data_IF_719865484252
#
_entry.id   IF_719865484252
#
_cell.length_a   1.000
_cell.length_b   1.000
_cell.length_c   1.000
_cell.angle_alpha   90.00
_cell.angle_beta   90.00
_cell.angle_gamma   90.00
#
_symmetry.space_group_name_H-M   'P 1'
#
loop_
_entity.id
_entity.type
_entity.pdbx_description
1 polymer ?
#
# COMPACT_ATOMS: atom_id res chain seq x y z
N UNK A 1 -27.49 37.60 12.14
CA UNK A 1 -25.94 36.99 11.91
C UNK A 1 -25.53 37.88 11.26
N UNK A 2 -24.33 38.53 11.92
CA UNK A 2 -22.77 39.25 11.26
C UNK A 2 -21.85 38.72 10.68
N UNK A 3 -21.61 38.06 9.09
CA UNK A 3 -20.58 37.39 8.56
C UNK A 3 -19.26 38.45 8.66
N UNK A 4 -18.23 38.33 9.31
CA UNK A 4 -16.52 39.38 8.55
C UNK A 4 -15.76 38.17 7.66
N UNK A 5 -15.56 38.58 7.06
CA UNK A 5 -14.23 38.06 5.96
C UNK A 5 -13.06 37.81 6.75
N UNK A 6 -12.60 37.62 7.33
CA UNK A 6 -11.06 38.40 8.18
C UNK A 6 -9.69 38.33 6.94
N UNK A 7 -9.79 37.13 6.47
CA UNK A 7 -9.06 37.12 5.52
C UNK A 7 -9.76 35.89 4.36
N UNK A 8 -9.04 36.17 2.86
CA UNK A 8 -8.94 35.62 1.98
C UNK A 8 -7.56 35.47 0.97
N UNK A 9 -7.62 34.00 0.64
CA UNK A 9 -6.52 33.67 0.03
C UNK A 9 -7.11 32.86 -1.28
N UNK A 10 -6.02 32.00 -1.84
CA UNK A 10 -6.60 30.94 -2.71
C UNK A 10 -7.16 29.85 -2.21
N UNK A 11 -6.33 29.53 -1.35
CA UNK A 11 -6.45 28.26 -0.78
C UNK A 11 -7.13 27.89 1.06
N UNK A 12 -7.92 29.37 1.40
CA UNK A 12 -8.74 29.45 2.16
C UNK A 12 -9.35 30.80 2.91
N UNK A 13 -10.49 30.85 3.26
CA UNK A 13 -11.09 31.49 3.89
C UNK A 13 -11.45 31.68 5.38
N UNK A 14 -11.04 32.73 6.33
CA UNK A 14 -11.05 33.09 7.70
C UNK A 14 -12.12 34.09 7.46
N UNK A 15 -13.24 33.50 8.86
CA UNK A 15 -14.62 33.70 8.67
C UNK A 15 -14.86 34.09 10.26
N UNK A 16 -15.29 35.53 10.33
CA UNK A 16 -15.54 35.42 12.09
C UNK A 16 -17.18 35.98 11.73
N UNK A 17 -18.10 35.25 12.29
CA UNK A 17 -19.38 35.05 12.86
C UNK A 17 -19.76 35.27 13.96
N UNK A 18 -20.80 36.24 13.75
CA UNK A 18 -21.41 36.61 15.72
C UNK A 18 -22.49 36.71 15.36
N UNK A 19 -23.46 35.92 16.21
CA UNK A 19 -25.01 35.53 16.10
C UNK A 19 -25.54 36.96 16.83
N UNK A 20 -26.77 37.27 16.53
CA UNK A 20 -27.43 38.16 17.16
C UNK A 20 -29.08 37.74 18.05
N UNK A 21 -29.52 38.25 19.27
CA UNK A 21 -29.90 37.20 19.90
C UNK A 21 -31.28 37.02 19.19
N UNK A 22 -32.12 37.06 18.43
CA UNK A 22 -32.87 36.70 17.61
C UNK A 22 -32.01 35.17 17.05
N UNK A 23 -30.92 35.46 16.62
CA UNK A 23 -30.37 34.24 15.50
C UNK A 23 -30.67 32.47 16.85
N UNK A 24 -29.38 33.69 17.96
CA UNK A 24 -29.43 32.53 19.18
C UNK A 24 -30.76 31.86 19.83
N UNK A 25 -32.34 32.55 19.56
CA UNK A 25 -33.15 32.38 20.49
C UNK A 25 -33.49 30.64 19.69
N UNK A 26 -34.04 30.19 18.67
CA UNK A 26 -34.62 28.77 18.32
C UNK A 26 -33.24 27.75 18.23
N UNK A 27 -32.40 28.14 19.00
CA UNK A 27 -31.36 27.49 18.68
C UNK A 27 -31.30 27.21 20.43
N UNK A 28 -31.32 28.02 21.15
CA UNK A 28 -32.11 28.07 22.48
C UNK A 28 -32.80 27.66 22.90
N UNK A 29 -33.95 27.83 22.25
CA UNK A 29 -35.37 26.89 22.24
C UNK A 29 -34.93 25.31 22.50
N UNK A 30 -34.09 24.79 21.48
CA UNK A 30 -33.48 23.62 20.84
C UNK A 30 -33.34 22.94 22.20
N UNK A 31 -31.89 23.60 22.41
CA UNK A 31 -31.04 23.02 23.57
C UNK A 31 -31.77 22.76 25.11
N UNK A 32 -32.81 23.87 25.74
CA UNK A 32 -33.91 24.26 26.34
C UNK A 32 -34.57 22.78 26.84
N UNK A 33 -35.10 22.44 25.07
CA UNK A 33 -35.91 20.82 25.33
C UNK A 33 -35.14 19.78 25.52
N UNK A 34 -33.96 20.46 24.85
CA UNK A 34 -32.93 18.33 24.99
C UNK A 34 -32.43 18.39 26.54
N UNK A 35 -31.76 19.67 27.31
CA UNK A 35 -31.59 19.88 28.88
C UNK A 35 -32.80 19.39 29.16
N UNK A 36 -34.06 20.05 28.94
CA UNK A 36 -34.90 19.82 29.69
C UNK A 36 -35.25 18.19 29.97
N UNK A 37 -35.39 17.44 28.71
CA UNK A 37 -35.49 16.33 28.95
C UNK A 37 -34.37 15.21 29.75
N UNK A 38 -33.31 15.80 29.89
CA UNK A 38 -32.14 14.78 30.39
C UNK A 38 -31.81 15.05 32.33
N UNK A 39 -31.87 16.67 32.60
CA UNK A 39 -31.63 17.24 33.83
C UNK A 39 -33.19 16.64 34.43
N UNK A 40 -32.82 16.60 35.89
CA UNK A 40 -33.82 16.12 36.90
C UNK A 40 -34.05 17.75 37.66
N UNK A 41 -34.91 18.37 37.49
CA UNK A 41 -35.58 19.86 37.96
C UNK A 41 -36.09 19.98 39.42
N UNK A 42 -35.85 19.72 40.36
CA UNK A 42 -36.55 19.58 41.86
C UNK A 42 -37.92 20.19 41.50
N UNK A 43 -39.03 19.42 41.91
CA UNK A 43 -40.37 20.26 41.98
C UNK A 43 -41.18 19.97 40.36
N UNK A 44 -40.34 19.50 39.03
CA UNK A 44 -40.93 19.16 38.01
C UNK A 44 -40.29 18.16 37.30
N UNK A 45 -41.63 17.30 36.83
CA UNK A 45 -41.81 16.17 35.89
C UNK A 45 -40.62 16.36 34.48
N UNK A 46 -39.41 15.27 34.38
CA UNK A 46 -38.48 15.29 33.33
C UNK A 46 -39.19 15.63 31.85
N UNK A 47 -38.18 17.10 31.30
CA UNK A 47 -39.16 17.34 30.32
C UNK A 47 -40.23 18.41 30.83
N UNK A 48 -40.68 19.02 31.96
CA UNK A 48 -41.95 20.24 31.89
C UNK A 48 -41.11 21.04 32.50
N UNK A 49 -40.44 21.01 33.29
CA UNK A 49 -39.54 22.30 33.62
C UNK A 49 -39.62 23.86 32.81
N UNK A 50 -40.20 25.00 33.07
CA UNK A 50 -39.52 25.86 32.36
C UNK A 50 -38.73 26.21 32.18
N UNK A 51 -38.53 27.67 30.50
CA UNK A 51 -37.50 27.81 30.47
C UNK A 51 -36.72 28.62 31.24
N UNK A 52 -37.12 29.91 32.11
CA UNK A 52 -36.62 30.13 32.75
C UNK A 52 -36.43 29.86 34.33
N UNK A 53 -36.73 28.54 34.76
CA UNK A 53 -36.59 27.49 35.91
C UNK A 53 -35.24 26.88 35.58
N UNK A 54 -35.13 26.41 34.52
CA UNK A 54 -33.74 24.99 33.72
C UNK A 54 -32.64 26.74 34.19
N UNK A 55 -32.76 27.67 33.29
CA UNK A 55 -32.04 28.44 32.98
C UNK A 55 -31.02 29.31 34.55
N UNK A 56 -32.64 29.54 35.39
CA UNK A 56 -31.95 29.79 36.57
C UNK A 56 -30.97 28.52 37.84
N UNK A 57 -31.29 27.35 37.53
CA UNK A 57 -30.78 26.66 38.37
C UNK A 57 -29.12 25.99 37.48
N UNK A 58 -29.28 25.59 36.13
CA UNK A 58 -27.90 25.36 35.27
C UNK A 58 -26.80 26.50 35.00
N UNK A 59 -27.88 27.64 34.71
CA UNK A 59 -27.46 29.11 34.17
C UNK A 59 -27.52 28.95 32.69
N UNK A 60 -27.32 30.35 31.71
CA UNK A 60 -27.65 30.48 30.48
C UNK A 60 -26.30 30.11 29.65
N UNK A 61 -25.37 29.86 30.35
CA UNK A 61 -23.99 29.69 30.10
C UNK A 61 -24.20 27.87 29.32
N UNK A 62 -24.83 27.13 30.40
CA UNK A 62 -24.96 25.82 29.97
C UNK A 62 -25.91 25.43 28.23
N UNK A 63 -26.84 26.11 28.43
CA UNK A 63 -27.83 26.28 27.43
C UNK A 63 -27.32 26.77 26.50
N UNK A 64 -26.35 27.26 26.00
CA UNK A 64 -25.60 28.08 24.75
C UNK A 64 -24.75 27.13 24.71
N UNK A 65 -24.19 26.24 25.31
CA UNK A 65 -23.05 25.26 25.52
C UNK A 65 -23.53 24.01 24.88
N UNK A 66 -24.92 23.52 24.92
CA UNK A 66 -25.52 22.62 24.79
C UNK A 66 -26.11 23.07 23.02
N UNK A 67 -26.32 24.35 23.02
CA UNK A 67 -26.93 24.95 22.02
C UNK A 67 -25.50 24.82 20.81
N UNK A 68 -23.88 25.09 21.30
CA UNK A 68 -22.75 24.94 20.50
C UNK A 68 -22.95 23.98 19.14
N UNK A 69 -23.50 22.76 19.72
CA UNK A 69 -22.94 21.04 19.13
C UNK A 69 -24.14 21.28 17.89
N UNK A 70 -25.46 21.99 18.08
CA UNK A 70 -25.96 22.49 16.37
C UNK A 70 -26.06 23.43 16.04
N UNK A 71 -25.78 24.89 17.09
CA UNK A 71 -25.79 25.94 16.58
C UNK A 71 -24.54 26.56 15.60
N UNK A 72 -23.36 25.73 15.70
CA UNK A 72 -22.27 26.52 14.87
C UNK A 72 -22.44 25.65 13.53
N UNK A 73 -22.60 24.32 13.15
CA UNK A 73 -22.71 23.82 12.22
C UNK A 73 -23.78 23.99 11.09
N UNK A 74 -25.27 24.69 11.58
CA UNK A 74 -26.69 24.89 11.19
C UNK A 74 -26.01 26.46 10.64
N UNK A 75 -25.01 26.95 11.36
CA UNK A 75 -24.82 28.43 10.89
C UNK A 75 -23.96 28.20 9.88
N UNK A 76 -23.22 27.58 10.42
CA UNK A 76 -21.65 27.47 9.00
C UNK A 76 -22.63 27.34 7.86
N UNK A 77 -22.87 25.99 7.77
CA UNK A 77 -23.76 25.85 6.61
C UNK A 77 -24.66 27.15 6.05
N UNK A 78 -25.37 27.80 6.67
CA UNK A 78 -25.83 28.93 6.20
C UNK A 78 -25.14 30.29 5.49
N UNK A 79 -23.85 30.30 6.48
CA UNK A 79 -23.51 30.67 5.53
C UNK A 79 -22.64 30.69 4.73
N UNK A 80 -21.98 29.35 4.23
CA UNK A 80 -21.14 28.77 3.42
C UNK A 80 -22.01 29.00 2.26
N UNK A 81 -23.19 28.65 2.15
CA UNK A 81 -24.26 28.44 0.96
C UNK A 81 -24.53 29.59 1.08
N UNK A 82 -24.66 30.75 1.58
CA UNK A 82 -25.18 32.37 1.26
C UNK A 82 -23.97 32.91 0.54
N UNK A 83 -22.96 32.60 1.15
CA UNK A 83 -21.59 33.00 0.62
C UNK A 83 -21.21 32.76 -0.89
N UNK A 84 -21.46 31.54 -1.61
CA UNK A 84 -21.17 30.65 -2.05
C UNK A 84 -20.06 29.78 -1.72
N UNK A 85 -19.53 29.99 -0.72
CA UNK A 85 -17.95 29.05 -0.87
C UNK A 85 -18.18 27.42 -0.33
N UNK A 86 -17.41 27.15 -1.40
CA UNK A 86 -17.39 25.03 -0.95
C UNK A 86 -16.37 25.01 -0.81
N UNK A 87 -16.41 24.50 1.29
CA UNK A 87 -15.47 23.98 1.44
C UNK A 87 -15.09 22.60 0.81
N UNK A 88 -13.67 22.56 0.83
CA UNK A 88 -12.72 21.80 0.62
C UNK A 88 -13.18 20.20 1.38
N UNK A 89 -12.90 20.55 2.87
CA UNK A 89 -12.79 19.66 4.23
C UNK A 89 -13.58 20.57 4.85
N UNK A 90 -13.41 19.60 6.39
CA UNK A 90 -13.88 19.97 7.51
C UNK A 90 -13.29 21.33 7.84
N UNK A 91 -14.11 22.90 8.00
CA UNK A 91 -14.04 23.57 8.49
C UNK A 91 -13.06 23.45 10.17
N UNK A 92 -12.00 24.17 10.82
CA UNK A 92 -11.27 24.53 11.75
C UNK A 92 -12.25 25.51 12.35
N UNK A 93 -12.71 25.43 13.70
CA UNK A 93 -13.93 26.28 14.58
C UNK A 93 -12.83 26.45 15.20
N UNK A 94 -13.22 27.98 16.24
CA UNK A 94 -12.74 28.56 17.43
C UNK A 94 -13.92 29.53 17.87
N UNK A 95 -14.27 29.10 18.72
CA UNK A 95 -15.08 29.83 19.37
C UNK A 95 -14.59 31.24 20.72
N UNK A 96 -15.25 32.53 20.08
CA UNK A 96 -14.60 33.61 20.74
C UNK A 96 -15.26 33.91 21.52
N UNK A 97 -16.71 33.94 21.55
CA UNK A 97 -17.36 34.36 22.74
C UNK A 97 -19.25 34.05 22.69
N UNK A 98 -19.15 33.74 24.05
CA UNK A 98 -20.66 33.17 24.55
C UNK A 98 -21.86 34.24 24.75
N UNK A 99 -21.63 35.13 24.62
CA UNK A 99 -22.68 36.28 24.86
C UNK A 99 -22.49 37.59 23.90
N UNK A 100 -22.75 37.87 23.01
CA UNK A 100 -23.42 36.95 21.93
C UNK A 100 -22.25 35.90 21.26
N UNK A 101 -22.92 34.67 21.12
CA UNK A 101 -22.27 33.39 20.68
C UNK A 101 -21.34 34.65 19.29
N UNK A 102 -20.11 33.97 19.06
CA UNK A 102 -19.63 34.68 18.13
C UNK A 102 -18.44 33.20 18.19
N UNK A 103 -17.73 33.20 16.52
CA UNK A 103 -16.97 32.07 16.44
C UNK A 103 -16.32 32.41 15.25
N UNK A 104 -15.00 31.65 15.49
CA UNK A 104 -14.37 31.78 13.74
C UNK A 104 -14.19 30.51 13.27
N UNK A 105 -14.20 30.45 11.78
CA UNK A 105 -13.95 29.24 11.16
C UNK A 105 -12.66 29.74 9.91
N UNK A 106 -12.36 28.56 9.78
CA UNK A 106 -10.92 28.71 8.92
C UNK A 106 -11.21 27.70 7.78
N UNK A 107 -11.95 27.98 6.90
CA UNK A 107 -12.33 26.84 5.93
C UNK A 107 -12.06 26.64 4.36
N UNK A 108 -10.94 25.19 4.60
CA UNK A 108 -9.93 25.52 3.54
C UNK A 108 -11.18 24.91 2.11
N UNK A 109 -10.17 25.97 0.96
CA UNK A 109 -10.49 25.78 -0.04
C UNK A 109 -10.24 24.69 -1.05
N UNK A 110 -10.49 23.93 -2.31
CA UNK A 110 -9.81 23.08 -2.90
C UNK A 110 -8.52 24.02 -3.61
N UNK A 111 -7.43 22.94 -3.54
CA UNK A 111 -6.05 23.36 -3.30
C UNK A 111 -5.91 23.29 -4.88
N UNK A 112 -4.92 24.46 -4.94
CA UNK A 112 -4.19 24.97 -6.22
C UNK A 112 -3.05 24.34 -6.88
N UNK A 113 -3.58 23.44 -8.03
CA UNK A 113 -2.46 22.55 -8.38
C UNK A 113 -2.08 22.79 -9.64
N UNK A 114 -0.77 23.35 -10.19
CA UNK A 114 0.11 24.05 -11.44
C UNK A 114 0.72 22.44 -11.98
N UNK A 115 0.71 21.52 -12.98
CA UNK A 115 1.37 20.53 -13.40
C UNK A 115 2.57 21.44 -14.06
N UNK A 116 2.83 22.29 -14.51
CA UNK A 116 3.57 23.09 -15.43
C UNK A 116 3.73 22.54 -16.79
N UNK A 117 4.90 22.50 -17.29
CA UNK A 117 5.14 21.44 -18.90
C UNK A 117 5.37 20.54 -18.61
N UNK A 118 4.23 19.63 -18.00
CA UNK A 118 4.56 18.46 -17.96
C UNK A 118 4.66 17.48 -18.96
N UNK A 119 4.12 17.82 -20.25
CA UNK A 119 3.79 17.36 -22.03
C UNK A 119 5.63 17.01 -22.26
N UNK A 120 5.86 18.37 -21.76
CA UNK A 120 7.72 18.04 -22.26
C UNK A 120 8.46 17.08 -21.74
N UNK A 121 8.08 16.47 -20.32
CA UNK A 121 8.60 14.86 -19.89
C UNK A 121 9.45 14.24 -20.75
N UNK A 122 10.87 14.09 -20.65
CA UNK A 122 11.01 12.71 -21.78
C UNK A 122 12.23 12.05 -21.06
N UNK A 123 11.60 10.47 -20.97
CA UNK A 123 12.46 9.65 -20.51
C UNK A 123 12.68 8.75 -21.24
N UNK A 124 14.19 8.38 -21.65
CA UNK A 124 15.04 7.40 -22.32
C UNK A 124 14.69 5.63 -21.62
N UNK A 125 13.90 5.15 -22.48
CA UNK A 125 13.60 3.77 -21.85
C UNK A 125 15.28 2.27 -22.21
N UNK A 126 15.67 2.04 -21.39
CA UNK A 126 16.23 1.09 -21.28
C UNK A 126 16.27 -0.05 -21.72
N UNK A 127 16.81 -0.53 -23.07
CA UNK A 127 16.49 -2.01 -23.74
C UNK A 127 16.43 -3.27 -22.60
N UNK A 128 15.51 -3.80 -22.81
CA UNK A 128 15.31 -4.98 -22.41
C UNK A 128 16.49 -6.32 -22.97
N UNK A 129 17.65 -6.34 -22.15
CA UNK A 129 17.94 -7.61 -22.67
C UNK A 129 18.29 -8.70 -21.91
N UNK A 130 17.43 -9.49 -22.05
CA UNK A 130 17.66 -11.36 -21.31
C UNK A 130 18.85 -11.98 -22.03
N UNK A 131 20.37 -11.94 -21.43
CA UNK A 131 21.48 -12.40 -22.41
C UNK A 131 21.31 -14.71 -21.55
N UNK A 132 21.93 -14.79 -22.22
CA UNK A 132 21.39 -16.67 -22.39
C UNK A 132 22.53 -17.40 -21.30
N UNK A 133 23.26 -16.52 -20.14
CA UNK A 133 23.80 -16.24 -19.40
C UNK A 133 22.93 -16.86 -18.00
N UNK A 134 21.65 -15.25 -18.11
CA UNK A 134 21.20 -15.46 -16.89
C UNK A 134 19.81 -16.19 -16.93
N UNK A 135 19.02 -16.68 -18.30
CA UNK A 135 18.51 -18.10 -18.20
C UNK A 135 19.64 -19.42 -17.49
N UNK A 136 20.30 -19.49 -18.14
CA UNK A 136 21.31 -20.62 -17.36
C UNK A 136 21.28 -20.08 -16.04
N UNK A 137 21.51 -19.51 -15.60
CA UNK A 137 21.71 -19.24 -13.88
C UNK A 137 20.29 -19.80 -13.25
N UNK A 138 19.23 -19.16 -13.68
CA UNK A 138 18.30 -20.16 -13.40
C UNK A 138 17.39 -21.39 -14.27
N UNK A 139 18.41 -21.79 -14.71
CA UNK A 139 17.91 -23.01 -14.66
C UNK A 139 18.82 -24.26 -14.00
N UNK A 140 20.36 -23.69 -13.83
CA UNK A 140 21.03 -24.13 -13.20
C UNK A 140 20.70 -24.18 -11.61
N UNK A 141 19.75 -22.82 -11.10
CA UNK A 141 18.89 -22.86 -10.02
C UNK A 141 18.22 -23.81 -9.28
N UNK A 142 17.12 -23.83 -10.51
CA UNK A 142 15.67 -24.86 -10.67
C UNK A 142 16.44 -26.45 -10.36
N UNK A 143 17.56 -26.60 -11.38
CA UNK A 143 18.41 -27.75 -10.99
C UNK A 143 18.58 -28.11 -9.65
N UNK A 144 19.18 -26.92 -8.83
CA UNK A 144 19.76 -27.28 -7.73
C UNK A 144 18.71 -27.42 -7.07
N UNK A 145 17.51 -26.74 -6.99
CA UNK A 145 16.59 -26.75 -5.99
C UNK A 145 15.18 -28.42 -6.32
N UNK A 146 16.01 -28.75 -7.43
CA UNK A 146 14.95 -29.79 -7.34
C UNK A 146 15.87 -31.09 -7.37
N UNK A 147 17.23 -30.92 -6.57
CA UNK A 147 18.23 -31.84 -6.73
C UNK A 147 17.72 -32.51 -5.50
N UNK A 148 17.82 -33.75 -5.02
CA UNK A 148 17.53 -34.91 -3.60
C UNK A 148 19.04 -34.30 -2.81
N UNK A 149 19.34 -34.77 -1.40
CA UNK A 149 20.36 -34.97 -0.87
C UNK A 149 20.54 -35.57 -0.71
N UNK A 150 22.04 -36.60 -1.11
CA UNK A 150 22.63 -38.03 -0.92
C UNK A 150 23.35 -37.77 0.43
N UNK A 151 23.96 -39.07 0.87
CA UNK A 151 24.91 -38.87 1.65
C UNK A 151 26.08 -39.41 1.38
N UNK A 152 27.11 -38.69 1.65
CA UNK A 152 28.39 -38.96 1.56
C UNK A 152 29.31 -39.29 2.25
N UNK A 153 30.41 -40.44 1.90
CA UNK A 153 31.28 -40.82 3.09
C UNK A 153 32.59 -39.61 2.22
N UNK A 154 32.79 -38.74 2.17
CA UNK A 154 33.84 -37.60 1.41
C UNK A 154 33.89 -36.15 2.58
N UNK A 155 34.70 -35.91 2.73
CA UNK A 155 34.94 -34.19 3.32
C UNK A 155 33.78 -33.21 2.49
N UNK A 156 33.77 -32.80 3.50
CA UNK A 156 32.51 -31.42 3.21
C UNK A 156 33.48 -30.77 2.22
N UNK A 157 32.55 -30.37 1.42
CA UNK A 157 32.76 -29.22 0.49
C UNK A 157 31.80 -27.87 0.71
N UNK A 158 32.21 -26.94 0.00
CA UNK A 158 31.24 -25.58 -0.03
C UNK A 158 29.92 -26.44 -1.33
N UNK A 159 29.00 -25.90 -0.75
CA UNK A 159 27.67 -26.22 -1.06
C UNK A 159 27.13 -27.19 -0.81
N UNK A 160 27.70 -28.37 0.01
CA UNK A 160 27.30 -29.61 0.53
C UNK A 160 26.11 -29.06 1.87
N UNK A 161 25.45 -30.10 2.19
CA UNK A 161 24.84 -29.80 3.45
C UNK A 161 24.95 -30.98 4.37
N UNK A 162 25.64 -29.77 5.78
CA UNK A 162 26.12 -30.59 6.68
C UNK A 162 25.49 -30.74 7.84
N UNK A 163 25.14 -31.83 8.49
CA UNK A 163 24.34 -31.43 9.74
C UNK A 163 25.34 -31.41 10.68
N UNK A 164 25.20 -30.54 12.02
CA UNK A 164 26.25 -30.40 12.94
C UNK A 164 25.97 -29.54 14.09
N UNK A 165 26.49 -30.29 15.37
CA UNK A 165 26.28 -29.57 17.22
C UNK A 165 27.27 -28.32 16.38
N UNK A 166 27.10 -27.16 16.84
CA UNK A 166 28.38 -25.72 16.87
C UNK A 166 27.39 -25.47 18.31
N UNK A 167 28.63 -25.22 18.96
CA UNK A 167 29.16 -24.21 20.43
C UNK A 167 29.88 -23.27 20.16
N UNK A 168 29.37 -21.81 20.46
CA UNK A 168 30.23 -20.70 20.13
C UNK A 168 30.35 -20.22 21.81
N UNK A 169 31.37 -19.45 22.06
CA UNK A 169 31.68 -19.16 23.42
C UNK A 169 32.54 -17.96 23.04
N UNK A 170 31.60 -16.16 23.62
CA UNK A 170 32.80 -15.10 23.83
C UNK A 170 32.77 -14.60 25.39
N UNK A 171 34.15 -14.79 25.73
CA UNK A 171 34.55 -14.25 27.08
C UNK A 171 33.90 -15.40 28.39
N UNK A 172 33.39 -16.08 27.86
CA UNK A 172 33.17 -17.54 28.85
C UNK A 172 31.63 -17.32 28.55
N UNK A 173 31.08 -16.60 28.01
CA UNK A 173 29.66 -16.89 27.63
C UNK A 173 29.11 -17.33 26.10
N UNK A 174 28.28 -18.39 26.92
CA UNK A 174 27.86 -19.18 25.78
C UNK A 174 26.55 -18.24 24.46
N UNK A 175 27.11 -18.19 23.57
CA UNK A 175 26.74 -17.22 22.34
C UNK A 175 25.43 -18.07 21.42
N UNK A 176 26.37 -19.36 21.27
CA UNK A 176 25.81 -20.43 20.00
C UNK A 176 25.61 -21.51 20.96
N UNK A 177 24.71 -22.01 21.04
CA UNK A 177 24.11 -23.66 20.85
C UNK A 177 23.51 -24.54 20.48
N UNK A 178 23.35 -24.64 19.37
CA UNK A 178 22.57 -25.06 18.31
C UNK A 178 23.31 -26.81 17.84
N UNK A 179 22.04 -27.95 18.22
CA UNK A 179 22.30 -29.30 17.90
C UNK A 179 21.76 -29.56 16.82
N UNK A 180 22.07 -30.51 15.95
CA UNK A 180 21.73 -30.88 14.51
C UNK A 180 20.89 -30.29 13.93
N UNK A 181 21.55 -28.85 13.55
CA UNK A 181 21.22 -27.59 12.79
C UNK A 181 22.09 -28.31 11.37
N UNK A 182 21.43 -27.95 10.09
CA UNK A 182 21.94 -28.06 8.75
C UNK A 182 22.52 -26.56 8.15
N UNK A 183 23.01 -26.52 7.53
CA UNK A 183 24.25 -25.73 7.95
C UNK A 183 25.10 -26.18 5.94
N UNK A 184 24.69 -24.93 5.31
CA UNK A 184 25.31 -24.92 4.17
C UNK A 184 26.36 -23.95 3.67
N UNK A 185 27.72 -24.68 3.82
CA UNK A 185 29.10 -23.53 3.75
C UNK A 185 29.44 -22.93 2.24
N UNK A 186 29.43 -21.72 2.55
CA UNK A 186 29.70 -20.74 1.36
C UNK A 186 30.85 -20.00 1.26
N UNK A 187 31.77 -19.70 0.37
CA UNK A 187 33.05 -18.92 0.60
C UNK A 187 32.45 -17.65 1.28
N UNK A 188 31.49 -17.09 0.34
CA UNK A 188 30.92 -15.72 0.85
C UNK A 188 30.21 -15.74 1.92
N UNK A 189 29.64 -16.49 2.48
CA UNK A 189 28.95 -16.47 3.69
C UNK A 189 29.77 -16.27 5.07
N UNK A 190 28.97 -14.90 5.74
CA UNK A 190 28.89 -14.51 6.58
C UNK A 190 28.50 -15.01 7.83
N UNK A 191 27.83 -16.36 7.85
CA UNK A 191 26.96 -16.83 9.29
C UNK A 191 27.56 -18.09 9.25
N UNK A 192 27.64 -18.51 11.11
CA UNK A 192 27.09 -17.43 11.98
C UNK A 192 28.51 -15.51 12.38
N UNK A 193 29.71 -16.12 11.88
CA UNK A 193 30.65 -14.80 11.60
C UNK A 193 31.15 -15.28 10.51
N UNK A 194 32.06 -14.42 9.92
CA UNK A 194 32.82 -14.21 8.62
C UNK A 194 34.12 -15.01 8.67
N UNK A 195 34.46 -15.94 8.28
CA UNK A 195 35.46 -17.10 7.92
C UNK A 195 34.99 -18.54 8.61
N UNK A 196 33.68 -18.54 9.44
CA UNK A 196 33.17 -19.81 9.64
C UNK A 196 33.22 -20.86 8.82
N UNK A 197 32.83 -20.71 7.51
CA UNK A 197 32.23 -21.78 5.93
C UNK A 197 33.98 -22.44 6.08
N UNK A 198 34.86 -21.13 5.62
CA UNK A 198 36.55 -21.42 5.51
C UNK A 198 37.02 -22.80 6.64
N UNK A 199 36.38 -22.74 7.80
CA UNK A 199 36.97 -23.65 8.79
C UNK A 199 36.24 -25.12 8.77
N UNK A 200 35.18 -25.09 8.11
CA UNK A 200 34.23 -26.38 7.96
C UNK A 200 34.61 -26.97 7.21
N UNK A 201 35.37 -26.70 5.87
CA UNK A 201 35.64 -26.95 4.78
C UNK A 201 37.02 -28.53 4.93
N UNK A 202 36.60 -28.78 4.27
CA UNK A 202 37.52 -30.37 5.02
C UNK A 202 36.93 -31.67 6.02
N UNK A 203 36.36 -30.70 6.86
CA UNK A 203 35.80 -31.67 7.70
C UNK A 203 34.82 -33.40 7.15
N UNK A 204 35.24 -34.12 7.96
CA UNK A 204 34.63 -35.79 7.95
C UNK A 204 33.25 -35.57 8.90
N UNK A 205 32.18 -36.15 8.63
CA UNK A 205 31.55 -37.20 9.35
C UNK A 205 32.10 -37.38 10.74
N UNK A 206 31.19 -37.06 11.51
CA UNK A 206 32.00 -37.69 12.81
C UNK A 206 33.46 -36.64 13.91
N UNK A 207 33.82 -35.72 13.10
CA UNK A 207 34.90 -34.82 13.26
C UNK A 207 34.19 -33.89 14.08
N UNK A 208 35.13 -33.66 15.13
CA UNK A 208 35.20 -32.88 15.80
C UNK A 208 36.31 -31.22 15.70
N UNK A 209 36.22 -29.83 15.49
CA UNK A 209 37.11 -28.88 15.54
C UNK A 209 36.78 -27.98 16.22
N UNK A 210 37.68 -27.57 16.85
CA UNK A 210 37.94 -26.37 17.71
C UNK A 210 38.96 -25.44 16.78
N UNK A 211 37.98 -23.98 16.53
CA UNK A 211 39.02 -22.53 15.80
C UNK A 211 38.44 -21.66 16.78
N UNK A 212 38.89 -20.73 16.34
CA UNK A 212 38.45 -18.94 16.94
C UNK A 212 38.31 -18.67 15.64
N UNK A 213 37.65 -17.52 15.78
CA UNK A 213 37.22 -16.68 14.87
C UNK A 213 37.09 -15.22 15.64
N UNK A 214 38.06 -14.15 15.01
CA UNK A 214 37.62 -12.95 15.35
C UNK A 214 36.61 -11.98 14.61
N UNK A 215 35.67 -11.62 15.44
CA UNK A 215 34.40 -10.89 14.69
C UNK A 215 34.84 -9.30 14.80
N UNK A 216 34.68 -9.21 13.45
CA UNK A 216 34.96 -7.84 12.87
C UNK A 216 34.49 -6.38 14.21
N UNK A 217 35.07 -5.02 13.87
CA UNK A 217 35.22 -4.30 14.89
C UNK A 217 33.58 -3.43 14.40
N UNK A 218 33.19 -4.30 12.71
CA UNK A 218 31.42 -3.49 12.39
C UNK A 218 30.49 -4.34 12.32
N UNK A 219 30.65 -5.14 13.17
CA UNK A 219 29.81 -6.44 13.20
C UNK A 219 28.53 -5.64 13.63
N UNK A 220 27.29 -5.85 13.34
CA UNK A 220 25.86 -5.01 14.05
C UNK A 220 25.88 -5.49 15.42
N UNK A 221 26.35 -6.21 15.88
CA UNK A 221 25.59 -6.41 17.15
C UNK A 221 26.95 -6.26 17.84
N UNK A 222 27.10 -4.92 18.89
CA UNK A 222 28.13 -4.14 20.04
C UNK A 222 28.46 -5.27 20.37
N UNK A 223 27.86 -5.75 21.04
CA UNK A 223 27.92 -7.05 22.16
C UNK A 223 29.46 -7.80 21.53
N UNK A 224 29.58 -8.27 20.49
CA UNK A 224 30.77 -8.96 19.59
C UNK A 224 31.59 -8.79 19.06
N UNK A 225 30.98 -7.51 18.39
CA UNK A 225 32.36 -6.60 17.45
C UNK A 225 33.78 -6.69 18.40
N UNK A 226 34.03 -6.84 17.67
CA UNK A 226 35.94 -6.96 18.00
C UNK A 226 36.28 -7.91 19.11
N UNK A 227 35.60 -9.20 19.37
CA UNK A 227 35.82 -9.80 20.06
C UNK A 227 36.12 -10.85 19.49
N UNK A 228 36.96 -11.88 20.37
CA UNK A 228 37.32 -13.69 19.91
C UNK A 228 36.06 -14.88 20.19
N UNK A 229 35.65 -15.09 19.05
CA UNK A 229 34.54 -15.96 19.38
C UNK A 229 35.33 -18.06 18.83
N UNK A 230 34.70 -18.55 20.14
CA UNK A 230 36.02 -20.05 20.25
C UNK A 230 34.41 -20.62 19.48
N UNK A 231 34.86 -21.30 18.59
CA UNK A 231 33.94 -22.59 17.91
C UNK A 231 34.13 -23.82 18.59
N UNK A 232 33.39 -24.90 19.07
CA UNK A 232 33.33 -26.05 18.57
C UNK A 232 32.32 -27.02 18.06
N UNK A 233 32.97 -27.28 16.69
CA UNK A 233 32.22 -27.61 15.71
C UNK A 233 32.06 -29.35 15.78
N UNK A 234 31.18 -30.27 15.50
CA UNK A 234 30.75 -31.48 15.42
C UNK A 234 30.18 -32.25 14.15
N UNK A 235 30.70 -32.21 12.90
CA UNK A 235 29.65 -32.85 11.92
C UNK A 235 29.14 -33.81 12.51
N UNK A 236 28.16 -34.38 11.94
CA UNK A 236 27.19 -35.28 12.20
C UNK A 236 26.73 -36.12 10.93
N UNK A 237 26.45 -35.42 10.10
CA UNK A 237 26.21 -36.14 8.38
C UNK A 237 26.65 -34.70 7.50
N UNK A 238 26.92 -35.07 6.33
CA UNK A 238 27.61 -34.63 4.56
C UNK A 238 26.94 -34.94 3.51
N UNK A 239 26.31 -34.54 3.24
CA UNK A 239 25.34 -34.91 2.02
C UNK A 239 25.72 -33.79 0.95
N UNK A 240 25.44 -34.44 -0.32
CA UNK A 240 25.55 -33.54 -1.33
C UNK A 240 24.42 -33.47 -2.39
N UNK A 241 24.27 -32.79 -3.41
CA UNK A 241 22.90 -32.59 -4.07
C UNK A 241 23.23 -33.21 -5.52
N UNK A 242 22.65 -34.30 -5.71
CA UNK A 242 22.46 -34.81 -6.80
C UNK A 242 22.53 -34.01 -8.00
N UNK A 243 22.88 -33.76 -8.87
CA UNK A 243 22.51 -33.13 -9.21
C UNK A 243 22.13 -33.80 -11.38
N UNK A 244 20.79 -33.85 -11.19
CA UNK A 244 20.39 -34.64 -12.80
C UNK A 244 20.85 -33.73 -13.82
N UNK A 245 20.84 -34.56 -15.29
CA UNK A 245 21.65 -33.62 -16.34
C UNK A 245 20.17 -32.89 -16.99
N UNK A 246 20.20 -31.70 -17.22
CA UNK A 246 19.56 -30.57 -17.81
C UNK A 246 19.05 -31.04 -19.48
N UNK A 247 17.99 -32.32 -19.26
CA UNK A 247 17.22 -32.86 -20.64
C UNK A 247 16.25 -32.51 -20.11
N UNK A 248 15.35 -33.37 -21.07
CA UNK A 248 13.72 -33.48 -21.11
C UNK A 248 12.87 -34.06 -19.86
N UNK A 249 13.95 -34.84 -19.14
CA UNK A 249 13.42 -35.87 -17.96
C UNK A 249 13.39 -34.77 -16.89
N UNK A 250 14.42 -33.89 -16.84
CA UNK A 250 14.15 -32.74 -15.68
C UNK A 250 13.27 -31.69 -15.67
N UNK A 251 12.92 -31.11 -16.87
CA UNK A 251 11.94 -30.32 -17.65
C UNK A 251 10.55 -31.03 -17.57
N UNK A 252 10.31 -32.04 -17.25
CA UNK A 252 9.12 -32.90 -16.95
C UNK A 252 9.13 -32.85 -15.13
N UNK A 253 10.26 -32.88 -14.32
CA UNK A 253 10.53 -33.23 -13.11
C UNK A 253 10.17 -31.66 -12.31
N UNK A 254 10.11 -30.58 -13.18
CA UNK A 254 10.00 -29.44 -12.75
C UNK A 254 8.54 -28.70 -12.30
N UNK A 255 8.18 -28.69 -11.12
CA UNK A 255 6.86 -28.02 -10.78
C UNK A 255 6.08 -28.25 -11.55
N UNK A 256 5.92 -27.40 -12.71
CA UNK A 256 4.67 -27.27 -13.53
C UNK A 256 4.73 -28.12 -14.83
N UNK A 257 5.60 -28.85 -15.11
CA UNK A 257 5.75 -30.22 -16.32
C UNK A 257 5.82 -29.47 -17.63
N UNK A 258 7.36 -29.23 -17.71
CA UNK A 258 7.30 -29.01 -19.33
C UNK A 258 7.21 -30.17 -19.98
N UNK A 259 7.27 -30.39 -21.28
CA UNK A 259 7.32 -31.89 -22.53
C UNK A 259 8.73 -31.22 -22.74
N UNK A 260 9.41 -30.62 -23.03
CA UNK A 260 10.85 -30.17 -23.00
C UNK A 260 11.70 -29.79 -22.36
N UNK A 261 13.33 -29.87 -22.65
CA UNK A 261 14.14 -28.36 -21.59
C UNK A 261 14.05 -27.36 -22.34
N UNK A 262 13.67 -27.26 -23.87
CA UNK A 262 13.25 -25.95 -24.69
C UNK A 262 12.31 -25.53 -24.39
N UNK A 263 10.95 -26.21 -24.10
CA UNK A 263 10.24 -25.38 -23.40
C UNK A 263 9.93 -24.81 -21.93
N UNK A 264 10.66 -25.42 -20.95
CA UNK A 264 11.03 -24.69 -19.89
C UNK A 264 12.34 -23.81 -19.96
N UNK A 265 13.06 -23.60 -20.97
CA UNK A 265 14.21 -22.46 -21.08
C UNK A 265 13.06 -21.20 -21.77
N UNK A 266 12.42 -21.92 -22.90
CA UNK A 266 11.75 -19.96 -23.55
C UNK A 266 10.92 -19.57 -22.24
N UNK A 267 10.35 -20.61 -21.28
CA UNK A 267 9.39 -20.14 -19.99
C UNK A 267 10.13 -19.39 -18.99
N UNK A 268 11.03 -19.86 -19.07
CA UNK A 268 12.37 -19.03 -17.88
C UNK A 268 12.57 -17.34 -18.47
N UNK A 269 13.17 -17.77 -20.39
CA UNK A 269 13.30 -16.40 -20.76
C UNK A 269 12.13 -15.64 -20.91
N UNK A 270 10.91 -15.98 -20.89
CA UNK A 270 10.03 -15.16 -21.07
C UNK A 270 9.41 -14.55 -19.77
N UNK A 271 9.50 -15.27 -18.49
CA UNK A 271 9.49 -14.83 -17.04
C UNK A 271 10.28 -13.69 -17.34
N UNK A 272 11.92 -13.54 -17.31
CA UNK A 272 12.87 -12.80 -17.23
C UNK A 272 12.77 -11.63 -18.12
N UNK A 273 12.02 -11.77 -19.21
CA UNK A 273 11.56 -10.90 -20.25
C UNK A 273 10.68 -9.89 -19.76
N UNK A 274 9.55 -10.40 -19.24
CA UNK A 274 8.48 -9.50 -18.29
C UNK A 274 8.77 -9.20 -17.33
N UNK A 275 9.79 -9.97 -15.84
CA UNK A 275 10.00 -9.29 -14.87
C UNK A 275 11.22 -8.10 -15.21
N UNK A 276 11.92 -7.81 -16.20
CA UNK A 276 12.92 -7.14 -16.42
C UNK A 276 12.19 -6.14 -17.27
N UNK A 277 10.86 -5.84 -18.17
CA UNK A 277 9.99 -4.93 -18.22
C UNK A 277 9.19 -4.30 -17.19
N UNK A 278 8.82 -5.07 -16.41
CA UNK A 278 7.76 -5.03 -15.46
C UNK A 278 8.65 -3.93 -14.32
N UNK A 279 10.14 -4.32 -14.14
CA UNK A 279 11.05 -3.36 -13.60
C UNK A 279 11.49 -2.35 -14.41
N UNK A 280 11.55 -1.99 -15.55
CA UNK A 280 11.97 -0.82 -16.61
C UNK A 280 10.77 0.33 -16.63
N UNK A 281 9.46 -0.78 -16.49
CA UNK A 281 8.07 0.24 -16.45
C UNK A 281 8.17 1.03 -14.88
N UNK A 282 8.55 0.14 -13.86
CA UNK A 282 8.66 0.53 -12.82
C UNK A 282 9.50 1.83 -12.50
N UNK A 283 10.59 1.56 -13.09
CA UNK A 283 11.52 2.73 -13.06
C UNK A 283 11.35 3.75 -13.68
N UNK A 284 10.86 3.82 -14.85
CA UNK A 284 9.85 4.94 -15.68
C UNK A 284 9.16 5.71 -15.25
N UNK A 285 7.61 4.98 -14.07
CA UNK A 285 7.15 5.56 -13.10
C UNK A 285 7.35 6.49 -12.59
N UNK A 286 8.63 5.66 -11.70
CA UNK A 286 9.28 6.36 -10.14
C UNK A 286 9.90 7.86 -10.97
N UNK A 287 10.63 7.47 -11.73
CA UNK A 287 11.71 8.86 -12.48
C UNK A 287 10.34 9.68 -12.93
N UNK A 288 9.49 9.46 -14.02
CA UNK A 288 8.51 9.83 -14.07
C UNK A 288 7.66 11.03 -13.20
N UNK A 289 7.72 10.30 -11.93
CA UNK A 289 6.71 10.88 -11.31
C UNK A 289 7.83 11.92 -10.13
N UNK A 290 9.01 11.71 -10.48
CA UNK A 290 9.95 12.78 -9.76
C UNK A 290 10.31 14.01 -10.42
N UNK A 291 10.23 13.89 -12.74
CA UNK A 291 10.26 15.04 -13.38
C UNK A 291 9.03 15.72 -12.91
N UNK A 292 7.76 15.32 -12.82
CA UNK A 292 6.90 15.64 -12.46
C UNK A 292 6.70 16.57 -11.03
N UNK A 293 7.21 15.81 -10.62
CA UNK A 293 7.65 16.67 -8.80
C UNK A 293 8.31 18.31 -8.75
N UNK A 294 8.82 17.75 -9.64
CA UNK A 294 10.01 19.08 -9.96
C UNK A 294 9.53 20.24 -10.58
N UNK A 295 8.73 19.44 -11.68
CA UNK A 295 7.91 20.89 -12.67
C UNK A 295 6.32 21.69 -11.77
N UNK A 296 5.70 20.72 -10.94
CA UNK A 296 4.28 20.92 -10.39
C UNK A 296 4.25 22.37 -9.48
N UNK A 297 3.45 22.71 -8.81
CA UNK A 297 3.08 23.91 -8.07
C UNK A 297 2.29 23.53 -7.35
N UNK A 298 1.94 23.47 -6.46
CA UNK A 298 0.76 23.16 -5.38
C UNK A 298 0.87 24.29 -4.08
N UNK A 299 -0.72 24.92 -3.82
CA UNK A 299 -0.68 25.72 -3.04
C UNK A 299 -1.57 24.47 -2.85
N UNK A 300 -1.82 24.61 -1.41
CA UNK A 300 -2.98 23.70 -0.45
C UNK A 300 -2.93 24.77 1.14
N UNK A 301 -4.07 24.95 2.26
CA UNK A 301 -4.49 24.96 3.42
C UNK A 301 -3.19 24.23 3.66
N UNK A 302 -2.83 25.14 5.15
CA UNK A 302 -2.31 24.49 6.18
C UNK A 302 -3.19 23.27 6.84
N UNK A 303 -4.33 23.65 6.91
CA UNK A 303 -5.17 22.52 7.54
C UNK A 303 -5.22 21.17 6.81
N UNK A 304 -5.39 21.36 5.34
CA UNK A 304 -5.08 20.41 4.64
C UNK A 304 -3.99 19.37 4.93
N UNK A 305 -2.78 19.69 5.10
CA UNK A 305 -1.87 19.26 5.27
C UNK A 305 -1.35 18.64 6.84
N UNK A 306 -2.20 19.44 8.02
CA UNK A 306 -2.30 19.21 9.41
C UNK A 306 -3.38 17.72 9.18
N UNK A 307 -4.54 17.95 8.40
CA UNK A 307 -5.25 16.79 8.27
C UNK A 307 -4.79 15.42 7.73
N UNK A 308 -3.90 15.56 6.52
CA UNK A 308 -2.68 14.39 6.14
C UNK A 308 -2.17 13.63 7.06
N UNK A 309 -1.94 14.48 7.82
CA UNK A 309 -0.66 14.13 9.12
C UNK A 309 -1.30 13.27 10.45
N UNK A 310 -2.81 13.72 10.71
CA UNK A 310 -3.39 13.19 11.46
C UNK A 310 -3.84 11.97 10.61
N UNK A 311 -4.59 11.63 9.47
CA UNK A 311 -4.92 10.65 8.81
C UNK A 311 -3.33 9.11 8.64
N UNK A 312 -2.25 10.08 8.60
CA UNK A 312 -0.57 9.00 9.01
C UNK A 312 -0.90 8.59 10.28
N UNK A 313 -0.85 9.77 11.02
CA UNK A 313 -1.15 9.20 12.64
C UNK A 313 -1.85 8.27 13.24
N UNK A 314 -2.91 8.18 12.62
CA UNK A 314 -3.92 7.34 13.03
C UNK A 314 -3.78 6.04 12.13
N UNK A 315 -3.19 5.79 10.64
CA UNK A 315 -2.93 4.93 10.17
C UNK A 315 -1.77 4.08 11.07
N UNK A 316 -0.74 5.05 11.46
CA UNK A 316 0.28 4.06 12.02
C UNK A 316 -0.02 3.66 13.38
N UNK A 317 -1.29 4.26 14.23
CA UNK A 317 -1.27 3.61 15.34
C UNK A 317 -2.43 2.13 15.40
N UNK A 318 -3.18 2.09 13.82
CA UNK A 318 -3.92 1.20 13.59
C UNK A 318 -2.98 -0.07 13.62
N UNK A 319 -1.81 0.77 12.73
CA UNK A 319 -0.35 -0.80 12.46
C UNK A 319 0.06 -1.20 13.57
N UNK A 320 0.20 -0.43 14.73
CA UNK A 320 0.41 -0.86 16.02
C UNK A 320 -0.69 -1.76 16.52
N UNK A 321 -1.78 -1.56 16.61
CA UNK A 321 -2.68 -2.20 16.99
C UNK A 321 -2.94 -3.69 16.83
N UNK A 322 -2.69 -3.65 15.30
CA UNK A 322 -2.40 -4.81 14.80
C UNK A 322 -1.12 -6.31 14.93
N UNK A 323 -0.58 -5.42 15.40
CA UNK A 323 0.80 -5.96 16.21
C UNK A 323 0.86 -5.61 17.96
N UNK A 324 -0.17 -5.70 18.46
CA UNK A 324 -0.91 -5.19 19.56
C UNK A 324 -0.18 -4.69 20.43
N UNK A 325 0.54 -3.60 19.87
CA UNK A 325 1.23 -2.58 21.00
C UNK A 325 0.23 -1.43 20.31
N UNK A 326 0.00 -0.77 21.52
CA UNK A 326 -0.31 0.91 21.65
C UNK A 326 0.74 2.05 21.31
N UNK A 327 -0.10 2.99 20.26
CA UNK A 327 1.03 4.49 20.62
C UNK A 327 1.96 5.04 21.49
N UNK A 328 1.22 4.59 22.84
CA UNK A 328 2.12 4.89 24.50
C UNK A 328 2.94 4.37 24.15
N UNK A 329 2.80 2.81 24.35
CA UNK A 329 3.71 1.76 24.65
C UNK A 329 4.89 2.07 23.46
N UNK A 330 4.91 2.33 22.52
CA UNK A 330 5.26 2.75 20.78
C UNK A 330 6.57 3.80 21.23
N UNK A 331 5.78 5.07 21.79
CA UNK A 331 6.23 6.39 22.24
C UNK A 331 6.97 6.07 23.59
N UNK A 332 6.89 5.38 24.04
CA UNK A 332 7.93 5.26 25.57
C UNK A 332 9.03 4.45 25.42
N UNK A 333 8.65 3.37 24.21
CA UNK A 333 10.22 2.11 23.63
C UNK A 333 10.68 3.13 23.15
N UNK A 334 10.73 4.43 22.08
CA UNK A 334 11.40 4.97 21.24
C UNK A 334 12.04 5.86 21.94
N UNK A 335 11.17 6.24 23.24
CA UNK A 335 11.88 7.65 23.82
C UNK A 335 11.31 9.45 23.72
N UNK A 336 10.44 9.03 22.60
CA UNK A 336 9.49 10.07 21.71
C UNK A 336 8.74 10.91 22.72
N UNK A 337 8.33 11.97 22.05
CA UNK A 337 6.95 12.34 22.25
C UNK A 337 5.69 12.60 21.25
N UNK A 338 4.28 12.22 20.92
CA UNK A 338 3.40 12.41 19.85
C UNK A 338 4.12 13.80 19.07
N UNK A 339 4.18 14.97 19.61
CA UNK A 339 4.48 16.08 19.39
C UNK A 339 6.05 15.98 18.06
N UNK A 340 6.80 15.27 18.70
CA UNK A 340 8.25 15.08 17.89
C UNK A 340 8.02 14.25 16.87
N UNK A 341 6.62 12.47 17.01
CA UNK A 341 6.94 11.87 16.11
C UNK A 341 5.89 12.67 14.95
N UNK A 342 4.80 13.28 15.16
CA UNK A 342 3.81 14.53 14.17
C UNK A 342 5.16 15.54 13.52
N UNK A 343 6.33 15.79 14.15
CA UNK A 343 7.15 16.72 13.61
C UNK A 343 7.85 15.58 12.58
N UNK A 344 8.05 14.97 12.85
CA UNK A 344 8.80 13.65 11.92
C UNK A 344 8.66 13.49 10.74
N UNK A 345 6.86 13.32 10.72
CA UNK A 345 6.25 12.53 10.04
C UNK A 345 5.75 13.85 8.95
N UNK A 346 5.55 15.30 9.46
CA UNK A 346 4.99 16.26 8.55
C UNK A 346 5.64 16.31 7.36
N UNK A 347 6.57 15.88 6.72
CA UNK A 347 7.78 15.91 5.78
C UNK A 347 7.28 14.79 4.66
N UNK A 348 6.81 14.01 5.41
CA UNK A 348 6.11 12.65 4.60
C UNK A 348 5.18 13.07 4.28
N UNK A 349 4.00 13.68 5.10
CA UNK A 349 2.70 13.62 5.02
C UNK A 349 2.34 14.69 4.17
N UNK A 350 3.57 16.03 3.76
CA UNK A 350 3.42 17.03 2.89
C UNK A 350 3.71 16.42 1.23
N UNK A 351 4.54 15.38 1.28
CA UNK A 351 4.89 14.60 0.08
C UNK A 351 3.87 14.01 -0.53
N UNK A 352 3.16 13.21 0.23
CA UNK A 352 2.16 12.21 0.17
C UNK A 352 0.67 13.10 -0.36
N UNK A 353 0.33 14.02 0.26
CA UNK A 353 -0.50 14.98 0.19
C UNK A 353 0.18 15.35 -1.38
N UNK A 354 0.89 16.21 -1.61
CA UNK A 354 1.59 16.65 -2.78
C UNK A 354 1.18 16.04 -4.13
N UNK A 355 2.20 14.88 -3.81
CA UNK A 355 1.57 13.70 -4.82
C UNK A 355 0.44 13.35 -5.16
N UNK A 356 -0.74 13.54 -4.17
CA UNK A 356 -2.26 12.71 -4.33
C UNK A 356 -2.58 14.07 -5.06
N UNK A 357 -2.64 14.98 -4.88
CA UNK A 357 -3.25 16.34 -5.95
C UNK A 357 -2.91 16.11 -6.79
N UNK A 358 -1.49 15.95 -7.31
CA UNK A 358 -0.72 16.12 -8.36
C UNK A 358 -1.33 15.19 -9.36
N UNK A 359 -1.31 13.88 -8.60
CA UNK A 359 -1.63 12.88 -9.21
C UNK A 359 -3.08 12.86 -10.01
N UNK A 360 -3.97 13.27 -9.09
CA UNK A 360 -5.80 14.10 -9.14
C UNK A 360 -5.34 14.81 -10.65
N UNK A 361 -4.54 15.69 -10.28
CA UNK A 361 -4.89 17.21 -11.14
C UNK A 361 -4.17 16.43 -12.71
N UNK A 362 -3.56 15.88 -12.88
CA UNK A 362 -3.39 14.71 -14.01
C UNK A 362 -3.87 13.76 -14.56
N UNK A 363 -4.65 13.46 -13.50
CA UNK A 363 -6.31 12.64 -14.07
C UNK A 363 -7.31 13.35 -14.71
N UNK A 364 -7.54 14.42 -13.97
CA UNK A 364 -8.09 15.47 -14.34
C UNK A 364 -8.10 16.17 -15.82
N UNK A 365 -6.79 16.35 -16.12
CA UNK A 365 -6.07 16.98 -17.33
C UNK A 365 -5.87 15.87 -18.23
N UNK A 366 -5.76 14.60 -17.99
CA UNK A 366 -5.80 14.09 -18.84
C UNK A 366 -7.18 12.81 -19.39
N UNK A 367 -8.15 13.83 -18.81
CA UNK A 367 -9.82 12.91 -18.43
C UNK A 367 -9.18 11.61 -18.32
N UNK A 368 -8.69 11.04 -17.80
CA UNK A 368 -8.49 9.43 -16.70
C UNK A 368 -9.85 8.94 -16.10
N UNK A 369 -10.80 8.49 -16.55
CA UNK A 369 -11.58 7.95 -15.77
C UNK A 369 -11.59 5.89 -15.58
N UNK A 370 -12.13 5.55 -14.68
CA UNK A 370 -12.44 4.28 -14.15
C UNK A 370 -13.69 3.72 -13.76
N UNK A 371 -14.27 3.18 -14.73
CA UNK A 371 -16.01 3.11 -14.98
C UNK A 371 -16.13 1.35 -14.00
N UNK A 372 -17.10 1.23 -14.02
CA UNK A 372 -17.97 -0.43 -13.35
C UNK A 372 -17.39 -1.36 -14.07
N UNK A 373 -17.21 -1.19 -15.17
CA UNK A 373 -16.88 -2.59 -16.25
C UNK A 373 -15.27 -2.57 -15.75
N UNK A 374 -14.30 -1.50 -16.01
CA UNK A 374 -13.19 -1.51 -15.21
C UNK A 374 -12.88 -2.83 -14.22
N UNK A 375 -13.67 -1.77 -13.02
CA UNK A 375 -13.54 -2.80 -11.91
C UNK A 375 -13.51 -4.10 -11.76
N UNK A 376 -14.97 -4.50 -12.54
CA UNK A 376 -15.31 -5.64 -12.51
C UNK A 376 -14.04 -6.91 -13.09
N UNK A 377 -13.39 -6.18 -14.32
CA UNK A 377 -12.70 -6.93 -14.96
C UNK A 377 -11.39 -7.57 -13.99
N UNK A 378 -11.31 -6.25 -12.92
CA UNK A 378 -9.82 -6.22 -12.05
C UNK A 378 -10.25 -7.40 -11.34
N UNK A 379 -11.47 -7.62 -10.61
CA UNK A 379 -12.39 -8.27 -9.32
C UNK A 379 -12.16 -9.90 -10.45
N UNK A 380 -12.28 -9.95 -11.51
CA UNK A 380 -12.02 -11.28 -12.05
C UNK A 380 -10.92 -11.62 -12.52
N UNK A 381 -9.75 -10.83 -12.89
CA UNK A 381 -8.65 -10.91 -12.66
C UNK A 381 -7.82 -11.32 -11.78
N UNK A 382 -8.08 -10.76 -10.11
CA UNK A 382 -7.73 -11.00 -9.07
C UNK A 382 -8.56 -12.32 -8.35
N UNK A 383 -9.48 -12.58 -8.48
CA UNK A 383 -10.26 -14.28 -8.37
C UNK A 383 -9.43 -15.37 -9.45
N UNK A 384 -9.35 -14.96 -10.76
CA UNK A 384 -8.49 -16.01 -11.66
C UNK A 384 -6.93 -15.93 -11.13
N UNK A 385 -6.33 -15.16 -10.76
CA UNK A 385 -4.78 -14.94 -10.46
C UNK A 385 -4.51 -15.90 -8.33
N UNK A 386 -5.81 -15.92 -8.11
CA UNK A 386 -5.80 -16.66 -6.74
C UNK A 386 -5.94 -18.51 -6.57
N UNK A 387 -6.32 -18.51 -8.38
CA UNK A 387 -6.21 -20.15 -8.61
C UNK A 387 -7.61 -20.50 -8.65
N UNK A 388 -8.33 -19.90 -9.32
CA UNK A 388 -9.75 -20.19 -9.25
C UNK A 388 -10.45 -20.96 -8.41
N UNK A 389 -10.06 -20.99 -7.24
CA UNK A 389 -10.65 -22.01 -6.28
C UNK A 389 -11.15 -20.76 -5.16
N UNK A 390 -12.03 -19.98 -5.71
CA UNK A 390 -12.46 -18.62 -5.16
C UNK A 390 -13.84 -19.41 -4.38
N UNK A 391 -13.65 -19.61 -3.16
CA UNK A 391 -14.58 -19.48 -2.45
C UNK A 391 -15.97 -17.93 -2.41
N UNK A 392 -16.84 -18.10 -2.36
CA UNK A 392 -17.95 -17.57 -2.66
C UNK A 392 -18.09 -16.22 -1.93
N UNK A 393 -17.28 -16.32 -0.77
CA UNK A 393 -16.88 -15.61 0.48
C UNK A 393 -15.77 -14.62 -0.03
N UNK A 394 -14.39 -14.57 -0.67
CA UNK A 394 -13.65 -14.02 -1.54
C UNK A 394 -14.82 -13.02 -2.35
N UNK A 395 -15.34 -13.57 -3.25
CA UNK A 395 -15.95 -12.69 -4.03
C UNK A 395 -17.22 -11.80 -3.57
N UNK A 396 -17.96 -12.28 -2.43
CA UNK A 396 -18.76 -11.31 -1.82
C UNK A 396 -17.70 -10.33 -1.21
N UNK A 397 -16.46 -10.39 -0.72
CA UNK A 397 -15.72 -9.59 -0.13
C UNK A 397 -15.78 -8.62 -0.84
N UNK A 398 -14.76 -9.08 -2.21
CA UNK A 398 -14.46 -7.95 -2.57
C UNK A 398 -15.55 -7.24 -3.68
N UNK A 399 -16.72 -7.89 -3.55
CA UNK A 399 -17.90 -6.86 -3.92
C UNK A 399 -18.37 -5.82 -2.83
N UNK A 400 -17.93 -5.48 -2.03
CA UNK A 400 -18.35 -4.56 -0.89
C UNK A 400 -17.83 -3.02 -1.37
N UNK A 401 -18.91 -2.45 -1.00
CA UNK A 401 -18.62 -1.21 -1.62
C UNK A 401 -17.51 -0.42 -1.35
N UNK A 402 -16.49 -0.61 -0.07
CA UNK A 402 -15.67 -0.20 0.38
C UNK A 402 -14.18 -0.92 -0.68
N UNK A 403 -14.78 -2.18 -1.35
CA UNK A 403 -13.40 -2.81 -1.68
C UNK A 403 -13.30 -2.70 -3.11
N UNK A 404 -14.53 -2.11 -3.73
CA UNK A 404 -14.19 -2.01 -5.09
C UNK A 404 -14.09 -0.41 -4.84
N UNK A 405 -14.55 0.54 -4.09
CA UNK A 405 -13.75 1.83 -4.11
C UNK A 405 -12.17 1.80 -4.09
N UNK A 406 -11.91 0.78 -3.17
CA UNK A 406 -10.16 0.54 -3.09
C UNK A 406 -9.74 0.08 -4.42
N UNK A 407 -10.94 -0.91 -5.22
CA UNK A 407 -9.86 -1.40 -6.67
C UNK A 407 -10.14 -0.56 -7.65
N UNK A 408 -11.32 1.04 -7.28
CA UNK A 408 -11.03 1.90 -8.47
C UNK A 408 -9.90 2.89 -8.28
N UNK A 409 -9.75 2.76 -6.94
CA UNK A 409 -8.38 3.96 -6.59
C UNK A 409 -7.41 3.43 -7.24
N UNK A 410 -6.99 2.11 -6.74
CA UNK A 410 -5.96 1.61 -7.05
C UNK A 410 -5.80 1.52 -8.95
N UNK A 411 -6.73 1.15 -9.55
CA UNK A 411 -6.73 0.92 -11.02
C UNK A 411 -6.70 2.47 -11.37
N UNK A 412 -7.33 3.49 -10.84
CA UNK A 412 -6.51 4.85 -11.21
C UNK A 412 -5.38 5.26 -11.23
N UNK A 413 -4.91 4.79 -10.18
CA UNK A 413 -3.67 5.24 -9.87
C UNK A 413 -2.60 4.33 -10.91
N UNK A 414 -2.97 3.82 -11.33
CA UNK A 414 -2.06 2.80 -12.49
C UNK A 414 -2.12 3.35 -13.51
N UNK A 415 -3.77 3.20 -13.93
CA UNK A 415 -3.78 4.11 -15.25
C UNK A 415 -2.87 5.29 -15.41
N UNK A 416 -3.23 6.36 -14.37
CA UNK A 416 -2.38 7.87 -13.90
C UNK A 416 -0.97 7.51 -14.03
N UNK A 417 -0.32 6.18 -13.66
CA UNK A 417 1.23 5.95 -14.08
C UNK A 417 1.43 5.35 -15.07
N UNK A 418 0.67 4.90 -16.10
CA UNK A 418 0.77 4.33 -17.13
C UNK A 418 0.32 5.42 -18.26
N UNK A 419 0.09 6.64 -18.05
CA UNK A 419 0.08 7.42 -18.91
C UNK A 419 1.14 8.50 -18.90
N UNK A 420 1.24 8.78 -17.86
CA UNK A 420 2.66 9.33 -17.29
C UNK A 420 4.10 8.63 -17.96
N UNK A 421 4.40 7.61 -18.08
CA UNK A 421 5.10 7.11 -18.87
C UNK A 421 4.91 6.97 -20.48
N UNK A 422 3.73 6.88 -20.79
CA UNK A 422 3.11 7.29 -22.34
C UNK A 422 3.90 8.90 -22.80
N UNK A 423 3.49 9.56 -22.14
CA UNK A 423 3.91 10.89 -22.10
C UNK A 423 5.61 11.29 -22.21
N UNK A 424 5.88 10.51 -21.33
CA UNK A 424 7.50 10.46 -21.17
C UNK A 424 8.21 9.87 -22.20
N UNK A 425 7.24 9.09 -22.99
CA UNK A 425 8.02 8.52 -24.36
C UNK A 425 7.79 9.21 -25.67
N UNK A 426 6.71 10.24 -25.24
CA UNK A 426 5.99 11.37 -26.40
C UNK A 426 5.20 10.81 -27.16
N UNK A 427 4.60 10.03 -26.38
CA UNK A 427 3.19 9.62 -27.54
C UNK A 427 2.15 10.13 -27.15
N UNK A 428 1.67 10.99 -28.41
CA UNK A 428 0.60 12.19 -28.23
C UNK A 428 -0.65 10.85 -27.52
N UNK A 429 -1.74 11.86 -26.96
CA UNK A 429 -2.71 11.35 -26.69
C UNK A 429 -3.72 10.23 -27.72
N UNK A 430 -3.39 9.25 -28.13
CA UNK A 430 -4.49 8.30 -28.32
C UNK A 430 -5.64 8.62 -27.50
N UNK A 431 -6.29 9.53 -27.96
CA UNK A 431 -8.42 9.37 -27.02
C UNK A 431 -8.38 7.74 -27.44
N UNK A 432 -8.92 7.25 -26.53
CA UNK A 432 -9.72 5.87 -25.92
C UNK A 432 -10.87 5.71 -27.13
N UNK A 433 -10.53 5.48 -28.61
CA UNK A 433 -11.33 5.15 -29.21
C UNK A 433 -11.99 3.38 -28.60
N UNK A 434 -13.46 3.23 -28.45
CA UNK A 434 -13.30 2.13 -28.30
C UNK A 434 -13.05 0.93 -28.94
N UNK A 435 -12.09 -0.20 -28.32
CA UNK A 435 -12.61 -0.73 -29.24
C UNK A 435 -13.28 -1.86 -29.36
N UNK A 436 -14.29 -1.47 -30.69
CA UNK A 436 -14.87 -2.03 -31.14
C UNK A 436 -14.56 -3.29 -31.38
N UNK A 437 -15.13 -4.37 -31.19
CA UNK A 437 -14.47 -5.93 -31.38
C UNK A 437 -15.55 -6.34 -32.83
N UNK A 438 -14.20 -5.95 -33.40
CA UNK A 438 -14.60 -6.31 -35.02
C UNK A 438 -14.58 -7.91 -34.71
N UNK A 439 -15.56 -8.56 -34.53
CA UNK A 439 -16.10 -9.79 -35.19
C UNK A 439 -15.62 -10.44 -36.73
N UNK A 440 -14.82 -10.82 -36.84
CA UNK A 440 -13.73 -11.37 -38.12
C UNK A 440 -14.30 -12.77 -38.48
N UNK A 441 -15.62 -12.90 -39.03
CA UNK A 441 -15.85 -14.37 -39.73
C UNK A 441 -15.57 -14.20 -40.54
N UNK A 442 -15.17 -15.34 -41.39
CA UNK A 442 -14.67 -15.35 -42.71
C UNK A 442 -15.78 -15.44 -43.86
N UNK A 443 -15.40 -14.27 -44.42
CA UNK A 443 -16.00 -14.63 -45.87
C UNK A 443 -16.44 -15.34 -46.54
N UNK A 444 -16.82 -16.61 -46.85
CA UNK A 444 -16.83 -17.61 -47.79
C UNK A 444 -17.66 -17.19 -49.31
N UNK A 445 -16.86 -17.06 -50.05
CA UNK A 445 -17.63 -16.71 -51.36
C UNK A 445 -18.44 -17.41 -52.08
N UNK A 446 -18.70 -17.44 -52.65
CA UNK A 446 -20.73 -18.68 -53.71
C UNK A 446 -20.20 -19.05 -54.77
N UNK A 447 -20.18 -20.67 -54.61
CA UNK A 447 -20.20 -21.44 -56.28
C UNK A 447 -21.54 -21.88 -56.43
N UNK A 448 -22.17 -21.49 -57.43
CA UNK A 448 -22.87 -21.84 -58.61
C UNK A 448 -23.29 -23.32 -58.56
N UNK A 449 -24.71 -23.43 -58.32
CA UNK A 449 -25.64 -24.07 -58.79
C UNK A 449 -25.61 -26.14 -59.14
N UNK A 450 -26.88 -26.42 -58.86
CA UNK A 450 -27.59 -26.84 -59.67
C UNK A 450 -28.99 -28.04 -58.71
N UNK A 451 -29.75 -27.56 -59.15
CA UNK A 451 -31.08 -28.30 -59.04
C UNK A 451 -31.25 -29.91 -59.24
N UNK A 452 -32.24 -30.90 -58.47
CA UNK A 452 -33.11 -31.41 -58.63
C UNK A 452 -34.06 -31.76 -57.28
N UNK A 453 -35.20 -31.73 -56.91
CA UNK A 453 -36.38 -32.90 -57.03
C UNK A 453 -36.34 -33.98 -55.90
N UNK A 454 -36.86 -34.05 -55.03
CA UNK A 454 -38.69 -34.58 -54.92
C UNK A 454 -38.63 -35.01 -53.16
N UNK A 455 -39.25 -34.59 -52.81
CA UNK A 455 -39.97 -35.24 -51.67
C UNK A 455 -40.93 -36.55 -52.43
N UNK A 456 -41.42 -37.45 -51.23
CA UNK A 456 -42.10 -36.90 -50.03
C UNK A 456 -42.15 -38.44 -49.11
N UNK A 457 -42.49 -37.86 -48.24
CA UNK A 457 -43.26 -39.13 -46.75
C UNK A 457 -42.44 -40.54 -46.33
N UNK A 458 -42.82 -40.72 -44.83
CA UNK A 458 -43.93 -40.70 -44.18
C UNK A 458 -43.66 -40.94 -42.70
N UNK A 459 -44.05 -40.69 -42.08
CA UNK A 459 -44.66 -41.64 -40.46
C UNK A 459 -43.12 -42.62 -39.60
N UNK A 460 -43.45 -42.23 -38.45
CA UNK A 460 -44.22 -42.41 -37.21
C UNK A 460 -43.31 -43.44 -36.58
N UNK A 461 -43.21 -43.31 -35.17
CA UNK A 461 -42.74 -43.85 -33.96
C UNK A 461 -41.92 -44.75 -33.60
N UNK A 462 -41.53 -44.72 -32.16
CA UNK A 462 -41.85 -44.70 -30.96
C UNK A 462 -40.68 -43.79 -29.83
#
# INVERSE_FOLDING_TARGET
>A
MNVTKDSVTTTEITLTIAMDADDEEPFLNRSYKRVASRVRIPGFRPGKAPRSVIENHLGREALVHEALEFMIPESLDQVLNDEDIQAWMEPKLEVLGMEPVSYKAVVPLEPVVDLGEFQAIRLEREPVEVTGEQVNEVLESLRFEAAPWEPVERALAYGDLATMNVKGIIEEEEVIDDQGIDFIPQEDNNLPFPGFSTHLEGMLEGESKLFTLSVPDDYPQENYAGKECQFNVEVLSVKEKNLAELDDEFAKGVRDGFESLEALTDHVRQRLVDESEATETRRLEVSGLEELKKLAKIEASELVYERELDMMYEERARSLQNQQMSMELYLSYVGQTEEELREQMKPQAEERLNTMLMLRKLADVEEIEVGDKDVEVEITNLIESTGGNSDASMMQALNTENARESIRSSLMNRKIMARLVEISQGEESASPAATDATDTSPESEPEEESQEETSPAEEAKE
#
